data_IF_266619509232
#
_entry.id   IF_266619509232
#
_cell.length_a   1.000
_cell.length_b   1.000
_cell.length_c   1.000
_cell.angle_alpha   90.00
_cell.angle_beta   90.00
_cell.angle_gamma   90.00
#
_symmetry.space_group_name_H-M   'P 1'
#
loop_
_entity.id
_entity.type
_entity.pdbx_description
1 polymer ?
#
# COMPACT_ATOMS: atom_id res chain seq x y z
N UNK A 1 15.35 3.02 8.22
CA UNK A 1 14.14 3.15 8.39
C UNK A 1 13.36 1.82 7.94
N UNK A 2 12.81 0.88 8.66
CA UNK A 2 12.53 -0.35 8.46
C UNK A 2 11.02 -0.01 7.77
N UNK A 3 10.99 -0.51 6.74
CA UNK A 3 9.47 -0.54 6.08
C UNK A 3 8.39 -1.44 6.59
N UNK A 4 7.16 -0.81 7.17
CA UNK A 4 6.47 -1.88 7.96
C UNK A 4 5.70 -3.02 6.84
N UNK A 5 6.30 -4.58 6.67
CA UNK A 5 5.24 -4.97 5.51
C UNK A 5 4.38 -6.34 6.51
N UNK A 6 3.65 -6.46 5.70
CA UNK A 6 2.78 -8.18 6.27
C UNK A 6 2.20 -8.86 5.35
N UNK A 7 2.47 -10.22 5.37
CA UNK A 7 2.04 -11.08 4.73
C UNK A 7 0.43 -11.43 4.84
N UNK A 8 -0.52 -11.41 3.98
CA UNK A 8 -1.48 -11.84 3.79
C UNK A 8 -2.07 -12.23 2.64
N UNK A 9 -2.90 -13.32 2.71
CA UNK A 9 -3.66 -14.79 2.17
C UNK A 9 -2.13 -14.62 0.89
N UNK A 10 -0.89 -15.40 1.23
CA UNK A 10 0.00 -15.20 0.36
C UNK A 10 0.71 -14.27 -0.20
N UNK A 11 0.23 -13.56 -0.06
CA UNK A 11 0.57 -11.79 -0.44
C UNK A 11 1.62 -11.04 0.27
N UNK A 12 2.68 -10.60 0.08
CA UNK A 12 3.34 -9.95 0.64
C UNK A 12 3.16 -8.51 0.35
N UNK A 13 2.88 -7.53 1.66
CA UNK A 13 1.81 -6.15 1.34
C UNK A 13 3.69 -5.43 2.33
N UNK A 14 3.72 -4.58 1.42
CA UNK A 14 5.04 -3.84 2.04
C UNK A 14 4.50 -1.83 2.17
N UNK A 15 4.73 -1.63 3.52
CA UNK A 15 4.41 -0.32 3.50
C UNK A 15 5.36 0.93 2.01
N UNK A 16 4.89 1.47 1.62
CA UNK A 16 5.31 2.68 0.94
C UNK A 16 4.99 3.89 1.28
N UNK A 17 5.29 4.38 2.28
CA UNK A 17 5.41 5.81 2.52
C UNK A 17 6.42 6.91 2.06
N UNK A 18 5.39 8.12 1.40
CA UNK A 18 6.47 9.45 0.90
C UNK A 18 6.37 10.03 1.76
N UNK A 19 7.75 10.72 2.14
CA UNK A 19 8.03 12.04 2.70
C UNK A 19 7.67 13.61 1.96
N UNK A 20 6.60 14.27 2.52
CA UNK A 20 6.50 15.67 1.72
C UNK A 20 6.66 16.72 2.94
N UNK A 21 7.78 17.45 3.28
CA UNK A 21 8.28 18.07 4.14
C UNK A 21 7.38 19.12 4.40
N UNK A 22 7.09 19.86 5.49
CA UNK A 22 6.71 22.01 5.08
C UNK A 22 4.98 21.37 5.50
N UNK A 23 4.61 20.38 5.39
CA UNK A 23 2.67 19.81 5.66
C UNK A 23 2.46 19.77 7.20
N UNK A 24 1.59 19.93 7.54
CA UNK A 24 1.06 19.60 8.90
C UNK A 24 1.39 17.83 8.86
N UNK A 25 0.70 17.21 7.54
CA UNK A 25 0.43 16.27 7.20
C UNK A 25 1.54 15.27 6.18
N UNK A 26 2.84 15.37 6.86
CA UNK A 26 3.49 14.94 5.34
C UNK A 26 3.91 13.68 5.10
N UNK A 27 2.80 13.11 5.22
CA UNK A 27 3.14 11.32 5.06
C UNK A 27 2.25 11.19 4.24
N UNK A 28 2.33 10.52 3.22
CA UNK A 28 1.81 10.14 2.03
C UNK A 28 1.72 8.74 1.56
N UNK A 29 0.79 8.06 2.22
CA UNK A 29 0.63 6.35 2.68
C UNK A 29 0.47 5.89 1.33
N UNK A 30 0.54 4.24 1.08
CA UNK A 30 0.77 3.59 -0.02
C UNK A 30 1.33 2.05 0.18
N UNK A 31 1.08 1.44 -0.51
CA UNK A 31 1.89 -0.20 -0.13
C UNK A 31 1.88 -0.72 -1.79
N UNK A 32 3.24 -1.22 -1.60
CA UNK A 32 3.39 -2.38 -2.87
C UNK A 32 2.66 -3.91 -2.46
N UNK A 33 2.21 -4.59 -3.19
CA UNK A 33 1.97 -5.69 -3.45
C UNK A 33 2.81 -6.92 -3.87
N UNK A 34 3.45 -7.97 -3.72
CA UNK A 34 3.77 -9.44 -4.64
C UNK A 34 3.06 -10.17 -4.37
N UNK A 35 2.85 -10.57 -5.43
CA UNK A 35 1.91 -12.14 -5.51
C UNK A 35 2.87 -13.09 -4.98
N UNK A 36 2.09 -14.35 -4.70
CA UNK A 36 2.71 -15.29 -4.90
C UNK A 36 4.15 -16.42 -5.90
N UNK A 37 3.79 -15.55 -7.40
CA UNK A 37 4.61 -15.93 -8.48
C UNK A 37 5.86 -14.80 -8.27
N UNK A 38 5.96 -14.05 -7.67
CA UNK A 38 6.96 -12.91 -7.22
C UNK A 38 6.57 -11.58 -8.22
N UNK A 39 5.38 -11.54 -8.61
CA UNK A 39 4.97 -10.28 -9.60
C UNK A 39 4.79 -9.33 -8.31
N UNK A 40 5.32 -8.09 -8.73
CA UNK A 40 5.59 -6.61 -7.69
C UNK A 40 4.58 -5.72 -8.53
N UNK A 41 3.58 -4.94 -7.60
CA UNK A 41 3.04 -4.18 -8.35
C UNK A 41 3.57 -2.18 -7.96
N UNK A 42 3.20 -1.61 -8.66
CA UNK A 42 3.70 -0.14 -9.11
C UNK A 42 3.15 -0.08 -7.28
N UNK A 43 3.62 1.41 -6.96
CA UNK A 43 3.25 1.75 -5.59
C UNK A 43 1.18 2.35 -5.70
N UNK A 44 0.62 1.54 -5.09
CA UNK A 44 -0.83 1.70 -5.23
C UNK A 44 -1.17 2.91 -4.08
N UNK A 45 -1.06 4.53 -4.21
CA UNK A 45 -0.68 5.34 -3.11
C UNK A 45 -2.92 4.83 -2.54
N UNK A 46 -2.43 5.14 -1.21
CA UNK A 46 -4.21 5.56 -0.24
C UNK A 46 -4.88 6.24 -1.27
N UNK A 47 -6.03 5.90 -0.89
CA UNK A 47 -7.60 7.28 -1.66
C UNK A 47 -6.76 8.33 -0.92
N UNK A 48 -6.69 9.85 -2.10
CA UNK A 48 -7.04 10.87 -1.84
C UNK A 48 -7.11 11.67 -0.18
N UNK A 49 -8.96 10.91 0.04
CA UNK A 49 -9.39 11.01 1.35
C UNK A 49 -8.54 11.02 2.64
N UNK A 50 -8.04 9.89 2.51
CA UNK A 50 -6.89 9.50 3.72
C UNK A 50 -5.56 9.78 3.28
N UNK A 51 -5.07 9.99 2.11
CA UNK A 51 -3.82 9.62 1.64
C UNK A 51 -2.65 10.53 2.55
N UNK A 52 -2.91 11.41 3.80
CA UNK A 52 -1.74 12.03 3.84
C UNK A 52 -1.62 12.04 5.42
N UNK A 53 -0.83 11.74 6.30
CA UNK A 53 -1.00 11.65 7.77
C UNK A 53 0.34 12.60 8.41
N UNK A 54 -0.34 13.12 9.41
CA UNK A 54 0.66 13.53 10.71
C UNK A 54 1.67 12.60 11.39
N UNK A 55 1.53 11.23 11.34
CA UNK A 55 2.25 10.82 11.81
C UNK A 55 3.09 9.41 10.65
N UNK A 56 4.19 9.20 10.58
CA UNK A 56 4.52 8.05 10.12
C UNK A 56 4.17 6.77 10.38
N UNK A 57 3.75 6.36 11.70
CA UNK A 57 3.46 4.79 11.99
C UNK A 57 2.41 4.99 11.46
N UNK A 58 1.41 5.87 11.39
CA UNK A 58 -0.19 6.02 11.19
C UNK A 58 -0.04 5.70 9.39
N UNK A 59 0.46 6.21 9.03
CA UNK A 59 0.79 5.90 7.52
C UNK A 59 1.03 4.31 7.27
N UNK A 60 1.75 4.30 7.84
CA UNK A 60 2.48 2.77 7.50
C UNK A 60 1.24 1.42 8.13
N UNK A 61 0.45 1.84 9.34
CA UNK A 61 -0.57 1.00 9.64
C UNK A 61 -1.57 1.04 8.51
N UNK A 62 -2.02 2.22 8.29
CA UNK A 62 -2.89 2.13 6.88
C UNK A 62 -2.69 1.78 5.51
N UNK A 63 -1.41 1.83 5.13
CA UNK A 63 -1.05 1.80 3.80
C UNK A 63 -0.95 -0.26 3.88
N UNK A 64 -0.56 -0.63 5.00
CA UNK A 64 -0.71 -2.02 5.36
C UNK A 64 -2.56 -2.69 4.88
N UNK A 65 -3.27 -1.74 6.09
CA UNK A 65 -4.11 -1.93 6.34
C UNK A 65 -5.02 -1.90 4.37
N UNK A 66 -4.42 -0.81 3.65
CA UNK A 66 -4.72 -0.88 2.38
C UNK A 66 -4.70 -1.99 1.57
N UNK A 67 -3.66 -2.25 1.81
CA UNK A 67 -2.67 -2.88 0.79
C UNK A 67 -3.40 -4.71 1.13
N UNK A 68 -4.32 -5.06 2.21
CA UNK A 68 -5.08 -6.24 2.66
C UNK A 68 -5.94 -6.24 1.74
N UNK A 69 -7.21 -4.65 1.93
CA UNK A 69 -8.05 -4.84 0.89
C UNK A 69 -8.08 -4.63 0.05
N UNK A 70 -6.90 -4.46 -0.74
CA UNK A 70 -6.46 -4.50 -1.85
C UNK A 70 -6.48 -6.31 -2.74
N UNK A 71 -5.85 -6.65 -1.51
CA UNK A 71 -5.41 -8.54 -2.01
C UNK A 71 -7.00 -8.94 -2.14
N UNK A 72 -7.40 -8.54 -0.66
CA UNK A 72 -9.16 -9.39 -0.68
C UNK A 72 -10.36 -8.64 -1.90
N UNK A 73 -9.83 -7.50 -2.54
CA UNK A 73 -10.97 -7.08 -3.30
C UNK A 73 -10.18 -7.80 -4.90
N UNK A 74 -8.66 -8.16 -5.20
CA UNK A 74 -7.90 -9.12 -5.82
C UNK A 74 -9.10 -10.43 -6.10
N UNK A 75 -8.84 -11.00 -4.56
CA UNK A 75 -8.72 -12.54 -4.98
C UNK A 75 -10.47 -12.99 -5.07
N UNK A 76 -11.47 -12.05 -4.25
CA UNK A 76 -12.62 -11.99 -4.32
C UNK A 76 -13.68 -11.76 -4.87
N UNK A 77 -13.40 -10.59 -5.85
CA UNK A 77 -14.29 -9.64 -6.55
C UNK A 77 -13.18 -9.41 -7.87
N UNK A 78 -12.49 -10.31 -8.02
CA UNK A 78 -11.90 -10.09 -9.91
C UNK A 78 -11.07 -9.30 -10.09
N UNK A 79 -10.98 -8.09 -9.04
CA UNK A 79 -10.37 -6.68 -9.69
C UNK A 79 -8.94 -6.82 -10.12
N UNK A 80 -8.62 -6.03 -10.96
CA UNK A 80 -7.26 -6.33 -11.16
C UNK A 80 -6.21 -5.30 -10.36
N UNK A 81 -5.27 -6.29 -9.80
CA UNK A 81 -4.35 -5.65 -8.61
C UNK A 81 -2.46 -4.86 -9.63
N UNK A 82 -2.52 -5.44 -10.53
CA UNK A 82 -1.61 -5.23 -11.97
C UNK A 82 -2.11 -4.70 -13.21
N UNK A 83 -1.77 -3.18 -13.42
CA UNK A 83 -1.60 -2.32 -14.84
C UNK A 83 -0.96 -3.75 -15.96
N UNK A 84 -2.23 -3.48 -16.78
CA UNK A 84 -1.47 -4.23 -17.97
C UNK A 84 -0.71 -3.59 -18.87
N UNK A 85 0.81 -3.89 -19.40
CA UNK A 85 1.46 -2.93 -19.67
C UNK A 85 0.58 -2.20 -21.47
N UNK A 86 0.65 -1.01 -21.39
CA UNK A 86 -0.24 -0.86 -22.69
C UNK A 86 0.50 -1.20 -23.85
#
# INVERSE_FOLDING_TARGET
>A
MTMMQCTHRDHLITAEVMEYPGTPTPWAGGCRITDPAGHVTRRMPLPLEHAFMDELEKAQRLSIAHGKWLVDQHLDHGRELFQKAA
#
